data_IF_505352313061
#
_entry.id   IF_505352313061
#
_cell.length_a   1.000
_cell.length_b   1.000
_cell.length_c   1.000
_cell.angle_alpha   90.00
_cell.angle_beta   90.00
_cell.angle_gamma   90.00
#
_symmetry.space_group_name_H-M   'P 1'
#
loop_
_entity.id
_entity.type
_entity.pdbx_description
1 polymer ?
#
# COMPACT_ATOMS: atom_id res chain seq x y z
N UNK A 1 -6.19 9.58 -5.22
CA UNK A 1 -6.36 10.45 -6.76
C UNK A 1 -6.91 10.08 -8.13
N UNK A 2 -6.54 8.49 -8.26
CA UNK A 2 -6.79 7.85 -9.25
C UNK A 2 -8.41 7.28 -9.42
N UNK A 3 -9.19 7.23 -8.24
CA UNK A 3 -10.46 7.35 -8.51
C UNK A 3 -11.24 8.62 -8.63
N UNK A 4 -10.61 9.48 -8.80
CA UNK A 4 -11.35 10.92 -9.05
C UNK A 4 -11.11 11.65 -9.97
N UNK A 5 -9.11 11.81 -10.63
CA UNK A 5 -9.03 12.21 -11.74
C UNK A 5 -8.94 11.13 -12.88
N UNK A 6 -9.48 11.39 -14.17
CA UNK A 6 -9.49 10.57 -15.27
C UNK A 6 -7.87 10.64 -15.96
N UNK A 7 -6.54 11.52 -15.96
CA UNK A 7 -5.63 11.76 -16.36
C UNK A 7 -4.57 10.54 -15.78
N UNK A 8 -5.39 10.26 -14.81
CA UNK A 8 -4.23 9.03 -14.18
C UNK A 8 -4.56 8.00 -14.68
N UNK A 9 -3.41 7.75 -15.37
CA UNK A 9 -3.03 6.31 -16.44
C UNK A 9 -2.66 5.28 -15.46
N UNK A 10 -1.89 5.41 -14.44
CA UNK A 10 -0.96 4.49 -13.99
C UNK A 10 -0.47 4.75 -12.33
N UNK A 11 -0.90 4.29 -11.63
CA UNK A 11 -0.84 4.21 -9.78
C UNK A 11 0.13 3.04 -9.69
N UNK A 12 1.28 3.16 -8.67
CA UNK A 12 2.02 2.25 -8.01
C UNK A 12 2.19 2.49 -6.76
N UNK A 13 1.32 1.73 -5.72
CA UNK A 13 1.23 1.60 -4.66
C UNK A 13 1.92 0.62 -3.65
N UNK A 14 2.82 1.03 -3.21
CA UNK A 14 4.14 0.55 -2.06
C UNK A 14 3.54 0.56 -1.05
N UNK A 15 3.32 -0.52 -0.14
CA UNK A 15 2.24 -0.95 1.26
C UNK A 15 1.15 0.38 1.48
N UNK A 16 0.41 0.72 0.44
CA UNK A 16 -0.66 1.52 0.89
C UNK A 16 -1.62 0.84 0.95
N UNK A 17 -2.51 1.49 1.69
CA UNK A 17 -4.00 0.69 2.05
C UNK A 17 -4.65 1.32 0.66
N UNK A 18 -6.04 0.62 0.81
CA UNK A 18 -7.17 1.56 -0.37
C UNK A 18 -8.08 1.96 0.22
N UNK A 19 -7.70 2.72 1.99
CA UNK A 19 -8.76 2.74 2.44
C UNK A 19 -7.92 4.42 3.35
N UNK A 20 -9.22 4.86 3.92
CA UNK A 20 -8.33 6.47 4.56
C UNK A 20 -8.18 6.31 6.28
N UNK A 21 -6.68 6.49 6.53
CA UNK A 21 -6.62 6.19 7.88
C UNK A 21 -6.33 7.04 8.90
N UNK A 22 -6.30 8.08 8.49
CA UNK A 22 -6.30 9.22 9.85
C UNK A 22 -7.41 10.66 9.49
N UNK A 23 -7.28 11.23 8.33
CA UNK A 23 -7.58 12.52 7.90
C UNK A 23 -8.92 12.64 6.49
N UNK A 24 -10.37 12.64 7.16
CA UNK A 24 -11.50 12.72 5.98
C UNK A 24 -10.39 12.99 4.67
N UNK A 25 -10.80 12.27 3.86
CA UNK A 25 -10.50 12.69 2.46
C UNK A 25 -11.82 13.25 1.82
N UNK A 26 -11.65 14.94 1.06
CA UNK A 26 -13.00 16.04 0.50
C UNK A 26 -12.46 15.68 -0.70
N UNK A 27 -13.36 15.59 -1.64
CA UNK A 27 -13.47 15.95 -2.88
C UNK A 27 -14.39 16.31 -3.60
N UNK A 28 -14.53 17.38 -4.25
CA UNK A 28 -15.83 18.07 -4.46
C UNK A 28 -17.08 18.01 -3.69
N UNK A 29 -16.68 18.02 -2.65
CA UNK A 29 -17.91 18.05 -1.47
C UNK A 29 -18.16 16.85 -1.01
N UNK A 30 -17.68 15.42 -1.58
CA UNK A 30 -17.96 14.12 -1.04
C UNK A 30 -16.78 13.81 0.15
N UNK A 31 -17.28 13.16 1.22
CA UNK A 31 -15.98 12.92 2.13
C UNK A 31 -16.47 11.79 2.51
N UNK A 32 -15.02 11.35 2.25
CA UNK A 32 -14.84 9.74 2.48
C UNK A 32 -14.12 9.40 4.06
N UNK A 33 -15.03 8.86 4.93
CA UNK A 33 -14.35 8.72 6.62
C UNK A 33 -13.15 7.88 6.52
N UNK A 34 -12.36 8.19 7.58
CA UNK A 34 -11.10 7.32 8.01
C UNK A 34 -11.55 5.86 8.65
N UNK A 35 -11.07 5.14 8.88
CA UNK A 35 -10.88 3.71 9.03
C UNK A 35 -11.35 3.88 10.31
N UNK A 36 -12.12 3.02 11.01
CA UNK A 36 -12.01 2.83 12.60
C UNK A 36 -10.74 1.87 12.97
N UNK A 37 -10.07 3.08 13.65
CA UNK A 37 -8.79 1.59 14.72
C UNK A 37 -9.10 1.91 15.91
N UNK A 38 -8.89 1.02 16.58
CA UNK A 38 -8.54 0.08 17.84
C UNK A 38 -7.10 0.47 18.26
N UNK A 39 -7.00 1.15 19.28
CA UNK A 39 -5.66 1.51 19.83
C UNK A 39 -5.24 0.27 20.69
N UNK A 40 -6.18 -0.32 21.04
CA UNK A 40 -6.02 -1.66 22.38
C UNK A 40 -5.48 -2.61 21.23
N UNK A 41 -5.43 -2.75 19.92
CA UNK A 41 -4.86 -4.02 19.33
C UNK A 41 -3.16 -3.59 18.83
N UNK A 42 -2.66 -2.66 19.30
CA UNK A 42 -1.30 -2.62 19.45
C UNK A 42 -1.09 -3.04 19.94
N UNK A 43 0.42 -3.78 19.48
CA UNK A 43 0.78 -4.57 20.29
C UNK A 43 2.39 -4.26 20.65
N UNK A 44 3.16 -4.42 21.31
CA UNK A 44 4.64 -4.01 21.66
C UNK A 44 5.46 -5.34 21.78
N UNK A 45 6.23 -5.57 20.92
CA UNK A 45 7.33 -6.57 20.42
C UNK A 45 8.39 -6.61 21.72
N UNK A 46 9.45 -8.02 21.81
CA UNK A 46 10.07 -8.16 22.67
C UNK A 46 11.13 -7.11 23.00
N UNK A 47 11.62 -6.33 21.99
CA UNK A 47 12.70 -5.32 22.09
C UNK A 47 11.87 -4.26 22.35
N UNK A 48 10.69 -3.94 22.79
CA UNK A 48 9.78 -2.57 23.18
C UNK A 48 9.41 -2.18 22.13
N UNK A 49 9.72 -1.98 20.77
CA UNK A 49 9.00 -1.15 19.60
C UNK A 49 7.40 -1.65 19.08
N UNK A 50 6.69 -0.51 18.89
CA UNK A 50 5.31 -0.80 18.99
C UNK A 50 4.64 -1.71 17.41
N UNK A 51 3.62 -1.90 17.21
CA UNK A 51 3.63 -2.93 15.90
C UNK A 51 2.16 -2.24 15.93
N UNK A 52 1.46 -1.94 14.55
CA UNK A 52 0.44 -1.00 14.92
C UNK A 52 -0.84 -2.05 13.51
N UNK A 53 0.00 -3.09 13.07
CA UNK A 53 -0.35 -3.69 11.56
C UNK A 53 -2.05 -4.59 12.08
N UNK A 54 -2.38 -4.39 13.42
CA UNK A 54 -3.49 -4.84 13.79
C UNK A 54 -4.62 -3.86 14.33
N UNK A 55 -4.02 -2.99 14.46
CA UNK A 55 -4.83 -1.61 14.71
C UNK A 55 -6.32 -1.50 13.91
N UNK A 56 -5.87 -1.64 12.22
CA UNK A 56 -7.12 -1.24 11.25
C UNK A 56 -7.66 -2.76 10.85
N UNK A 57 -9.19 -2.79 11.14
CA UNK A 57 -10.07 -3.60 9.92
C UNK A 57 -10.04 -5.01 10.44
N UNK A 58 -10.24 -5.04 12.00
CA UNK A 58 -10.76 -6.53 12.76
C UNK A 58 -11.64 -6.60 12.45
N UNK A 59 -12.96 -5.96 12.04
CA UNK A 59 -13.86 -6.47 11.13
C UNK A 59 -14.12 -5.87 10.05
N UNK A 60 -15.01 -6.53 9.08
CA UNK A 60 -15.06 -6.03 7.39
C UNK A 60 -16.00 -5.21 8.00
N UNK A 61 -17.20 -4.80 8.46
CA UNK A 61 -18.34 -4.07 8.19
C UNK A 61 -17.81 -2.56 8.48
N UNK A 62 -16.68 -3.12 9.64
CA UNK A 62 -16.35 -1.46 10.37
C UNK A 62 -15.79 -0.58 9.61
N UNK A 63 -14.43 -0.96 8.19
CA UNK A 63 -14.31 -0.21 7.18
C UNK A 63 -14.54 0.01 5.96
N UNK A 64 -16.21 -0.59 6.19
CA UNK A 64 -17.11 -0.38 4.70
C UNK A 64 -17.23 1.27 3.94
N UNK A 65 -17.28 2.26 4.66
CA UNK A 65 -17.42 3.26 4.70
C UNK A 65 -16.07 3.89 4.40
N UNK A 66 -14.80 3.34 4.67
CA UNK A 66 -13.52 3.91 4.12
C UNK A 66 -12.67 3.35 3.39
N UNK A 67 -13.39 2.40 2.65
CA UNK A 67 -12.89 1.74 1.79
C UNK A 67 -12.74 2.73 0.34
N UNK A 68 -11.98 3.10 -0.45
CA UNK A 68 -12.03 3.80 -1.13
C UNK A 68 -12.58 2.42 -2.74
N UNK A 69 -13.55 3.54 -3.56
CA UNK A 69 -14.30 3.11 -4.73
C UNK A 69 -12.94 2.48 -5.83
N UNK A 70 -11.92 1.79 -5.59
CA UNK A 70 -10.81 1.71 -6.41
C UNK A 70 -11.35 1.05 -7.65
N UNK A 71 -12.17 0.80 -7.85
CA UNK A 71 -12.70 0.30 -9.25
C UNK A 71 -13.44 1.50 -10.09
N UNK A 72 -13.78 2.85 -9.72
CA UNK A 72 -13.75 4.05 -10.93
C UNK A 72 -12.59 4.32 -10.76
N UNK A 73 -11.30 4.03 -11.04
CA UNK A 73 -10.58 4.45 -11.51
C UNK A 73 -10.18 3.72 -12.73
N UNK A 74 -9.38 4.48 -14.34
CA UNK A 74 -9.21 4.15 -15.41
C UNK A 74 -7.73 3.47 -15.17
N UNK A 75 -7.08 4.29 -14.38
CA UNK A 75 -5.57 3.99 -14.92
C UNK A 75 -5.31 2.02 -14.18
N UNK A 76 -4.31 2.00 -14.57
CA UNK A 76 -3.56 0.71 -14.03
C UNK A 76 -3.25 0.36 -12.73
N UNK A 77 -3.30 -0.66 -11.65
CA UNK A 77 -2.47 -0.22 -10.75
C UNK A 77 -1.25 -1.45 -10.64
N UNK A 78 -0.14 -0.99 -10.13
CA UNK A 78 0.57 -1.69 -8.80
C UNK A 78 0.59 -2.07 -7.99
N UNK A 79 0.19 -2.86 -7.49
CA UNK A 79 0.30 -3.15 -5.76
C UNK A 79 2.13 -3.66 -5.44
N UNK A 80 2.62 -3.54 -4.75
CA UNK A 80 4.01 -4.11 -3.71
C UNK A 80 3.76 -3.91 -2.60
N UNK A 81 3.43 -4.98 -1.82
CA UNK A 81 3.39 -5.46 -0.78
C UNK A 81 4.65 -6.21 0.09
N UNK A 82 5.14 -5.50 1.27
CA UNK A 82 5.93 -6.25 2.38
C UNK A 82 5.19 -7.09 3.24
N UNK A 83 5.17 -8.80 3.25
CA UNK A 83 4.45 -9.31 4.07
C UNK A 83 4.46 -9.44 5.21
N UNK A 84 6.10 -8.85 5.88
CA UNK A 84 6.69 -8.43 7.01
C UNK A 84 6.19 -6.96 7.63
N UNK A 85 5.18 -6.05 7.04
CA UNK A 85 5.12 -5.01 7.39
C UNK A 85 4.24 -5.10 8.52
N UNK A 86 4.90 -4.37 9.48
CA UNK A 86 4.48 -4.16 11.09
C UNK A 86 3.70 -3.18 11.56
N UNK A 87 3.29 -2.31 10.65
CA UNK A 87 2.87 -0.52 10.85
C UNK A 87 1.50 -1.23 9.91
N UNK A 88 1.44 -1.51 9.05
CA UNK A 88 -0.01 -1.56 8.16
C UNK A 88 -0.33 -3.38 7.27
N UNK A 89 -1.08 -3.95 7.79
CA UNK A 89 -1.01 -5.51 7.43
C UNK A 89 -1.78 -5.10 5.89
N UNK A 90 -0.72 -4.74 4.85
CA UNK A 90 -1.02 -4.40 3.49
C UNK A 90 -0.71 -6.10 2.84
N UNK A 91 -0.38 -6.74 3.10
CA UNK A 91 -0.71 -8.64 2.79
C UNK A 91 -2.31 -8.82 2.50
N UNK A 92 -2.86 -8.45 3.76
CA UNK A 92 -4.54 -8.48 3.81
C UNK A 92 -5.14 -7.37 3.11
N UNK A 93 -4.54 -6.29 3.51
CA UNK A 93 -5.30 -4.69 2.51
C UNK A 93 -5.18 -5.00 1.06
N UNK A 94 -4.22 -5.56 0.53
CA UNK A 94 -3.94 -5.59 -1.13
C UNK A 94 -4.87 -7.23 -1.49
N UNK A 95 -4.77 -7.92 -0.35
CA UNK A 95 -5.35 -9.07 -0.97
C UNK A 95 -7.42 -8.60 -1.02
N UNK A 96 -7.88 -7.69 -0.20
CA UNK A 96 -9.38 -6.87 -0.05
C UNK A 96 -9.56 -6.41 -1.39
N UNK A 97 -8.40 -4.93 -1.75
CA UNK A 97 -8.29 -4.40 -2.95
C UNK A 97 -8.49 -4.97 -4.22
N UNK A 98 -7.27 -6.22 -4.44
CA UNK A 98 -7.67 -7.19 -5.77
C UNK A 98 -8.98 -7.78 -5.88
N UNK A 99 -9.50 -8.15 -4.48
CA UNK A 99 -10.72 -8.83 -4.55
C UNK A 99 -11.94 -7.74 -4.81
N UNK A 100 -11.78 -6.60 -4.13
CA UNK A 100 -12.98 -5.36 -4.58
C UNK A 100 -12.70 -5.00 -6.22
N UNK A 101 -11.60 -5.13 -7.31
CA UNK A 101 -11.28 -4.87 -8.56
C UNK A 101 -11.80 -6.23 -9.12
N UNK A 102 -11.36 -7.53 -8.67
CA UNK A 102 -11.79 -8.36 -9.64
C UNK A 102 -13.60 -8.44 -9.61
N UNK A 103 -14.31 -8.32 -8.41
CA UNK A 103 -15.77 -8.54 -8.59
C UNK A 103 -16.33 -6.98 -8.88
N UNK A 104 -15.80 -6.32 -8.93
CA UNK A 104 -16.05 -5.09 -10.11
C UNK A 104 -15.64 -5.63 -11.52
N UNK A 105 -15.16 -6.32 -11.98
CA UNK A 105 -14.83 -6.88 -13.27
C UNK A 105 -13.36 -6.31 -14.18
N UNK A 106 -12.54 -5.77 -13.40
CA UNK A 106 -11.49 -5.05 -12.89
C UNK A 106 -10.30 -6.28 -13.13
N UNK A 107 -9.56 -5.88 -14.67
CA UNK A 107 -8.25 -6.64 -14.60
C UNK A 107 -7.23 -6.14 -14.97
N UNK A 108 -7.11 -4.73 -14.71
CA UNK A 108 -5.63 -3.88 -15.10
C UNK A 108 -5.36 -3.25 -13.79
N UNK A 109 -4.96 -4.60 -13.05
CA UNK A 109 -3.80 -4.54 -11.93
C UNK A 109 -2.67 -5.40 -11.91
N UNK A 110 -1.67 -5.27 -10.85
CA UNK A 110 -0.42 -6.71 -10.79
C UNK A 110 -0.41 -6.20 -9.29
N UNK A 111 -0.33 -7.39 -8.52
CA UNK A 111 0.39 -7.46 -6.87
C UNK A 111 1.81 -8.48 -6.96
N UNK A 112 2.75 -7.64 -6.27
CA UNK A 112 3.79 -7.92 -5.96
C UNK A 112 3.85 -8.02 -4.40
N UNK A 113 3.73 -9.21 -4.15
CA UNK A 113 3.90 -9.77 -2.88
C UNK A 113 5.24 -10.40 -2.38
N UNK A 114 5.92 -9.44 -1.47
CA UNK A 114 7.20 -10.09 -0.97
C UNK A 114 7.60 -10.59 0.55
N UNK A 115 8.37 -11.71 0.61
CA UNK A 115 8.06 -12.63 1.88
C UNK A 115 9.43 -11.72 2.61
N UNK A 116 9.10 -11.65 4.04
CA UNK A 116 10.45 -10.81 4.72
C UNK A 116 10.83 -9.42 4.70
N UNK A 117 9.77 -8.91 3.26
CA UNK A 117 10.14 -7.57 3.27
C UNK A 117 8.69 -6.93 4.46
N UNK A 118 9.74 -5.57 4.95
CA UNK A 118 8.85 -4.19 5.89
C UNK A 118 7.96 -3.35 5.12
N UNK A 119 7.48 -2.22 6.00
CA UNK A 119 6.77 -1.57 5.52
C UNK A 119 7.70 -0.40 4.28
N UNK A 120 8.92 0.20 5.07
CA UNK A 120 9.77 0.83 4.51
C UNK A 120 10.60 0.12 2.63
N UNK A 121 9.86 -0.14 2.05
CA UNK A 121 10.47 -0.53 0.54
C UNK A 121 10.96 0.30 -0.18
N UNK A 122 12.37 0.80 0.48
CA UNK A 122 12.99 2.19 -0.30
C UNK A 122 13.87 2.07 -1.97
N UNK A 123 14.41 2.41 -2.33
CA UNK A 123 14.92 2.43 -3.35
C UNK A 123 15.63 1.46 -3.30
N UNK A 124 16.85 0.70 -4.42
CA UNK A 124 17.74 0.01 -3.95
C UNK A 124 18.89 0.25 -2.91
N UNK A 125 19.42 -0.79 -2.52
CA UNK A 125 20.44 -0.42 -1.26
C UNK A 125 20.10 0.64 -0.04
N UNK A 126 19.29 0.51 -0.35
CA UNK A 126 19.11 1.83 1.20
C UNK A 126 18.76 0.71 2.02
N UNK A 127 19.58 1.05 3.32
CA UNK A 127 19.53 0.12 4.26
C UNK A 127 18.13 -0.17 5.35
N UNK A 128 18.02 -1.32 5.27
CA UNK A 128 16.99 -1.29 6.11
C UNK A 128 16.76 -1.10 7.90
N UNK A 129 15.63 0.26 7.71
CA UNK A 129 15.10 0.38 8.97
C UNK A 129 14.29 -0.51 9.55
N UNK A 130 15.07 -1.16 10.56
CA UNK A 130 13.50 -1.96 11.58
C UNK A 130 12.96 -1.70 12.46
N UNK A 131 13.10 -0.22 12.76
CA UNK A 131 12.21 0.80 13.35
C UNK A 131 12.83 2.04 14.12
N UNK A 132 12.20 3.19 14.16
CA UNK A 132 12.67 4.79 14.46
C UNK A 132 10.81 5.42 15.32
N UNK A 133 11.72 6.39 15.48
CA UNK A 133 10.73 6.78 16.01
C UNK A 133 9.93 8.15 15.21
N UNK A 134 8.85 8.41 14.83
CA UNK A 134 8.64 9.38 13.73
C UNK A 134 7.81 10.39 14.59
N UNK A 135 7.68 11.96 14.59
CA UNK A 135 7.39 12.92 15.29
C UNK A 135 5.91 12.55 15.76
N UNK A 136 4.64 12.42 15.12
CA UNK A 136 3.64 12.14 16.01
C UNK A 136 3.26 11.01 16.85
N UNK A 137 4.31 10.37 16.86
CA UNK A 137 4.16 8.65 17.98
C UNK A 137 5.61 9.26 19.23
N UNK A 138 4.96 8.63 20.50
CA UNK A 138 5.96 9.26 21.23
C UNK A 138 6.54 7.24 21.73
N UNK A 139 6.31 6.82 20.84
CA UNK A 139 7.14 5.21 21.21
C UNK A 139 7.43 5.14 19.84
N UNK A 140 8.53 3.94 19.46
CA UNK A 140 9.65 3.90 18.66
C UNK A 140 8.42 2.41 17.93
N UNK A 141 8.12 3.14 16.59
CA UNK A 141 7.37 2.08 15.58
C UNK A 141 8.42 0.83 15.05
N UNK A 142 7.45 -0.23 14.83
CA UNK A 142 8.40 -1.43 14.39
C UNK A 142 7.70 -1.33 12.52
N UNK A 143 8.47 -1.45 11.83
CA UNK A 143 8.13 -1.11 10.18
C UNK A 143 8.59 -2.55 10.06
N UNK A 144 8.85 -3.72 10.26
CA UNK A 144 9.20 -5.10 9.90
C UNK A 144 10.33 -5.47 8.90
N UNK A 145 10.22 -6.49 8.55
CA UNK A 145 11.31 -7.12 7.70
C UNK A 145 12.97 -7.70 8.13
N UNK A 146 13.02 -8.36 7.07
CA UNK A 146 13.98 -8.93 7.66
C UNK A 146 15.66 -8.48 6.38
N UNK A 147 16.64 -8.27 6.88
CA UNK A 147 17.65 -8.24 5.88
C UNK A 147 17.81 -8.27 4.56
N UNK A 148 18.07 -9.23 4.11
CA UNK A 148 18.56 -9.85 3.07
C UNK A 148 16.96 -10.15 1.91
N UNK A 149 15.83 -10.76 2.45
CA UNK A 149 14.66 -10.58 1.78
C UNK A 149 14.39 -9.12 1.37
N UNK A 150 14.53 -8.02 2.25
CA UNK A 150 14.12 -7.02 2.20
C UNK A 150 14.94 -6.22 1.07
N UNK A 151 16.39 -6.20 1.16
CA UNK A 151 17.26 -5.82 0.12
C UNK A 151 16.56 -6.24 -1.46
N UNK A 152 16.07 -7.57 -1.22
CA UNK A 152 15.89 -8.15 -2.55
C UNK A 152 14.59 -7.62 -3.16
N UNK A 153 14.00 -7.53 -1.92
CA UNK A 153 12.58 -6.70 -2.22
C UNK A 153 12.56 -5.34 -2.96
N UNK A 154 13.70 -4.41 -2.36
CA UNK A 154 13.83 -3.03 -3.40
C UNK A 154 14.25 -3.22 -4.15
N UNK A 155 15.21 -4.27 -4.80
CA UNK A 155 15.66 -4.31 -6.33
C UNK A 155 14.98 -5.07 -7.37
N UNK A 156 14.36 -6.01 -7.01
CA UNK A 156 13.10 -6.48 -7.51
C UNK A 156 12.16 -5.20 -7.53
N UNK A 157 11.63 -4.42 -7.01
CA UNK A 157 10.76 -3.63 -7.24
C UNK A 157 10.75 -2.16 -7.89
N UNK A 158 11.91 -1.91 -7.72
CA UNK A 158 12.57 -0.99 -8.49
C UNK A 158 12.50 -0.88 -9.68
N UNK A 159 13.47 -2.30 -10.46
CA UNK A 159 12.72 -3.01 -11.73
C UNK A 159 11.06 -2.48 -12.52
N UNK A 160 10.64 -3.63 -11.55
CA UNK A 160 8.96 -3.73 -12.06
C UNK A 160 8.35 -2.55 -12.15
N UNK A 161 8.87 -1.39 -10.84
CA UNK A 161 7.97 -0.36 -11.17
C UNK A 161 8.29 0.36 -12.40
N UNK A 162 9.72 0.52 -12.43
CA UNK A 162 10.32 1.50 -13.65
C UNK A 162 9.47 0.55 -15.35
N UNK A 163 9.02 -0.84 -15.10
CA UNK A 163 9.19 -1.57 -16.03
C UNK A 163 7.30 -1.12 -16.38
N UNK A 164 6.66 -1.33 -15.34
CA UNK A 164 5.16 -1.24 -15.11
C UNK A 164 5.11 0.47 -15.62
N UNK A 165 5.89 1.40 -14.94
CA UNK A 165 5.42 2.82 -15.65
C UNK A 165 5.69 3.48 -17.17
N UNK A 166 7.01 2.39 -17.85
CA UNK A 166 7.14 2.46 -19.06
C UNK A 166 6.35 1.79 -19.96
N UNK A 167 6.00 0.84 -19.17
CA UNK A 167 4.68 0.41 -20.10
C UNK A 167 3.72 0.36 -20.39
N UNK A 168 3.01 1.55 -19.35
CA UNK A 168 1.79 2.37 -19.46
C UNK A 168 1.84 3.95 -19.65
N UNK A 169 2.98 4.57 -19.91
CA UNK A 169 3.29 5.56 -19.65
C UNK A 169 3.75 6.22 -21.02
N UNK A 170 4.88 5.32 -21.53
CA UNK A 170 5.64 5.57 -23.10
C UNK A 170 4.67 4.97 -24.03
N UNK A 171 4.48 6.05 -25.09
CA UNK A 171 3.62 5.68 -25.92
C UNK A 171 4.03 4.42 -27.01
N UNK A 172 3.45 4.09 -27.27
CA UNK A 172 4.03 2.63 -28.35
C UNK A 172 4.28 3.77 -29.85
N UNK A 173 5.21 4.09 -29.97
CA UNK A 173 5.71 4.76 -31.93
C UNK A 173 5.20 3.98 -32.31
N UNK A 174 3.80 3.76 -32.58
CA UNK A 174 3.56 2.85 -33.97
C UNK A 174 4.26 3.52 -35.33
N UNK A 175 5.70 3.14 -35.83
CA UNK A 175 6.09 3.77 -37.19
C UNK A 175 5.08 3.03 -38.12
N UNK A 176 4.13 3.84 -38.64
CA UNK A 176 3.07 3.32 -39.77
C UNK A 176 4.44 3.77 -40.79
N UNK A 177 4.97 2.70 -41.20
CA UNK A 177 5.70 2.53 -42.23
C UNK A 177 4.38 2.06 -43.61
#
# INVERSE_FOLDING_TARGET
>A
MAIHLKEIIATVLINGPTFIIEFPQVYHGQISQPAPYCIEYKSINALGFAEFYQVFGKNEADISQSILPIEKAQGHFLFIVGEADKNLNTKVHAARATDQLRRNGKNNWTLLSYPGAGHLIEPPYSPLCCASKISAELQIIHWGGEIIPHAAAQEHAWKEIQKFLRKHLIPVVTSQL
#
